data_IF_969515394053
#
_entry.id   IF_969515394053
#
_cell.length_a   1.000
_cell.length_b   1.000
_cell.length_c   1.000
_cell.angle_alpha   90.00
_cell.angle_beta   90.00
_cell.angle_gamma   90.00
#
_symmetry.space_group_name_H-M   'P 1'
#
loop_
_entity.id
_entity.type
_entity.pdbx_description
1 polymer ?
#
# COMPACT_ATOMS: atom_id res chain seq x y z
N UNK A 1 10.52 18.69 23.47
CA UNK A 1 9.05 19.12 22.95
C UNK A 1 8.57 19.28 23.80
N UNK A 2 7.16 20.05 24.12
CA UNK A 2 6.07 20.07 24.75
C UNK A 2 5.43 18.56 24.88
N UNK A 3 4.80 17.99 25.90
CA UNK A 3 3.78 17.24 25.41
C UNK A 3 2.61 17.68 24.67
N UNK A 4 2.07 16.29 24.00
CA UNK A 4 0.95 16.64 23.08
C UNK A 4 -0.22 15.58 23.80
N UNK A 5 -1.37 16.11 24.32
CA UNK A 5 -2.33 15.12 24.94
C UNK A 5 -3.23 15.58 23.98
N UNK A 6 -3.83 14.21 23.45
CA UNK A 6 -5.20 14.50 22.61
C UNK A 6 -6.23 13.63 23.35
N UNK A 7 -7.25 14.22 23.18
CA UNK A 7 -8.34 14.02 24.27
C UNK A 7 -9.58 14.26 23.53
N UNK A 8 -10.25 13.25 24.28
CA UNK A 8 -12.07 13.07 23.99
C UNK A 8 -12.19 12.39 22.57
N UNK A 9 -11.72 11.33 22.19
CA UNK A 9 -11.35 10.58 20.71
C UNK A 9 -11.89 9.14 21.42
N UNK A 10 -12.01 8.26 20.01
CA UNK A 10 -12.19 7.15 19.88
C UNK A 10 -10.73 6.61 19.58
N UNK A 11 -10.32 5.54 20.92
CA UNK A 11 -8.75 5.26 20.17
C UNK A 11 -9.35 3.90 19.85
N UNK A 12 -8.48 3.53 18.81
CA UNK A 12 -8.46 1.85 17.70
C UNK A 12 -7.29 1.79 17.82
N UNK A 13 -7.21 0.84 18.51
CA UNK A 13 -6.40 -0.48 18.85
C UNK A 13 -6.16 -1.91 18.02
N UNK A 14 -5.43 -1.67 17.07
CA UNK A 14 -5.41 -2.76 16.17
C UNK A 14 -4.96 -4.39 15.98
N UNK A 15 -4.29 -4.37 17.44
CA UNK A 15 -3.46 -5.16 18.24
C UNK A 15 -4.38 -5.82 19.09
N UNK A 16 -5.10 -5.04 20.11
CA UNK A 16 -6.10 -5.56 20.96
C UNK A 16 -7.30 -5.78 20.39
N UNK A 17 -7.40 -5.37 18.81
CA UNK A 17 -8.84 -6.08 17.99
C UNK A 17 -9.98 -4.64 19.19
N UNK A 18 -9.60 -3.62 19.32
CA UNK A 18 -10.76 -2.90 19.87
C UNK A 18 -10.71 -1.23 19.65
N UNK A 19 -11.93 -0.56 20.14
CA UNK A 19 -11.90 1.00 20.13
C UNK A 19 -12.61 1.18 21.27
N UNK A 20 -12.12 2.15 21.82
CA UNK A 20 -11.99 2.55 23.30
C UNK A 20 -12.17 4.48 23.11
N UNK A 21 -12.97 4.85 24.41
CA UNK A 21 -12.84 6.37 24.73
C UNK A 21 -12.24 6.51 25.51
N UNK A 22 -11.23 7.43 24.98
CA UNK A 22 -10.30 8.36 26.04
C UNK A 22 -9.36 9.52 25.00
N UNK A 23 -8.05 9.61 25.23
CA UNK A 23 -6.89 9.89 24.60
C UNK A 23 -5.52 9.48 24.45
N UNK A 24 -4.56 10.26 23.74
CA UNK A 24 -3.27 9.75 23.80
C UNK A 24 -2.54 10.70 24.44
N UNK A 25 -1.18 10.52 25.32
CA UNK A 25 -0.26 11.92 25.67
C UNK A 25 0.77 11.25 25.21
N UNK A 26 1.27 12.43 24.42
CA UNK A 26 2.92 12.16 23.43
C UNK A 26 3.40 12.91 24.30
N UNK A 27 5.04 12.15 24.65
CA UNK A 27 5.89 12.64 25.67
C UNK A 27 7.29 12.88 24.25
N UNK A 28 8.25 13.05 24.31
CA UNK A 28 9.54 12.31 23.69
C UNK A 28 9.47 11.92 22.49
N UNK A 29 8.33 11.99 21.74
CA UNK A 29 7.90 11.84 20.47
C UNK A 29 7.58 10.25 20.51
N UNK A 30 7.21 9.90 21.65
CA UNK A 30 6.64 8.55 22.04
C UNK A 30 4.94 8.54 22.76
N UNK A 31 4.38 7.42 22.47
CA UNK A 31 3.16 7.47 23.08
C UNK A 31 3.26 6.99 24.90
N UNK A 32 2.94 7.59 25.49
CA UNK A 32 3.35 8.19 27.20
C UNK A 32 2.22 7.40 27.29
N UNK A 33 0.71 7.50 27.54
CA UNK A 33 -0.16 7.20 27.27
C UNK A 33 -1.44 7.16 26.99
N UNK A 34 -2.24 6.11 27.08
CA UNK A 34 -3.58 5.83 26.30
C UNK A 34 -4.56 5.47 27.10
N UNK A 35 -5.97 5.89 27.04
CA UNK A 35 -7.16 6.09 27.33
C UNK A 35 -7.51 7.03 28.33
N UNK A 36 -7.33 7.18 29.78
CA UNK A 36 -7.23 8.12 30.75
C UNK A 36 -6.16 8.36 31.42
N UNK A 37 -5.72 9.60 31.57
CA UNK A 37 -4.71 10.09 31.91
C UNK A 37 -4.84 10.99 32.58
N UNK A 38 -3.54 12.10 33.30
CA UNK A 38 -3.58 13.33 33.83
C UNK A 38 -2.49 13.78 32.83
N UNK A 39 -3.31 15.07 32.68
CA UNK A 39 -2.80 16.42 31.33
C UNK A 39 -2.15 16.86 32.11
N UNK A 40 -0.54 16.76 31.50
CA UNK A 40 0.66 17.60 32.46
C UNK A 40 0.29 19.13 31.96
N UNK A 41 0.53 20.32 33.15
CA UNK A 41 0.70 21.49 33.13
C UNK A 41 0.95 22.36 32.06
N UNK A 42 2.33 21.77 30.87
CA UNK A 42 2.74 22.31 30.40
C UNK A 42 2.41 21.49 28.73
N UNK A 43 1.53 20.72 28.93
CA UNK A 43 1.19 19.96 27.75
C UNK A 43 -0.09 20.86 26.58
N UNK A 44 0.58 20.64 24.94
CA UNK A 44 -0.62 21.27 24.27
C UNK A 44 -1.72 20.24 24.39
N UNK A 45 -2.90 21.01 24.34
CA UNK A 45 -4.05 20.09 24.42
C UNK A 45 -4.82 20.04 22.66
N UNK A 46 -5.11 18.81 22.54
CA UNK A 46 -5.83 19.02 20.93
C UNK A 46 -7.11 18.22 21.58
N UNK A 47 -8.35 18.31 21.29
CA UNK A 47 -9.76 17.86 21.66
C UNK A 47 -10.27 17.33 20.12
N UNK A 48 -9.75 15.80 20.34
CA UNK A 48 -10.60 14.93 18.94
C UNK A 48 -12.36 14.89 18.68
N UNK A 49 -13.22 15.76 20.01
CA UNK A 49 -14.29 16.18 19.45
C UNK A 49 -14.94 14.23 18.85
N UNK A 50 -15.06 13.13 19.64
CA UNK A 50 -15.12 12.06 18.96
C UNK A 50 -14.57 11.30 18.11
N UNK A 51 -14.04 11.87 17.21
CA UNK A 51 -12.96 11.30 15.73
C UNK A 51 -12.49 10.34 16.53
N UNK A 52 -12.20 9.49 15.40
CA UNK A 52 -11.20 8.30 15.48
C UNK A 52 -9.71 8.59 15.97
N UNK A 53 -8.76 8.30 16.61
CA UNK A 53 -7.48 8.20 16.93
C UNK A 53 -7.13 7.04 16.54
N UNK A 54 -6.07 7.10 15.57
CA UNK A 54 -5.54 5.52 15.02
C UNK A 54 -4.04 5.61 15.05
N UNK A 55 -3.70 4.34 15.02
CA UNK A 55 -2.16 4.49 13.99
C UNK A 55 -1.99 5.38 12.58
N UNK A 56 -1.18 5.77 12.59
CA UNK A 56 -0.74 6.27 11.28
C UNK A 56 -0.38 5.55 10.18
N UNK A 57 -1.39 5.52 8.93
CA UNK A 57 -0.76 4.77 7.75
C UNK A 57 0.33 4.31 7.50
N UNK A 58 0.90 3.02 6.91
CA UNK A 58 1.93 2.48 6.50
C UNK A 58 1.73 2.19 5.22
N UNK A 59 2.16 2.80 4.13
CA UNK A 59 1.84 2.51 2.85
C UNK A 59 3.19 1.62 2.25
N UNK A 60 2.53 -0.02 1.63
CA UNK A 60 3.63 -0.40 1.12
C UNK A 60 4.13 -0.55 -0.55
N UNK A 61 4.72 0.18 -1.04
CA UNK A 61 4.42 0.08 -2.92
C UNK A 61 3.97 1.28 -3.21
N UNK A 62 4.41 2.44 -2.84
CA UNK A 62 4.61 3.81 -3.79
C UNK A 62 5.59 3.84 -4.75
N UNK A 63 5.20 4.56 -5.90
CA UNK A 63 5.86 4.52 -6.88
C UNK A 63 6.64 6.23 -6.86
N UNK A 64 5.72 7.13 -5.70
CA UNK A 64 6.21 8.20 -6.15
C UNK A 64 6.22 9.05 -4.59
N UNK A 65 6.76 9.84 -3.91
CA UNK A 65 7.29 10.47 -2.91
C UNK A 65 6.52 11.69 -3.15
N UNK A 66 4.87 11.55 -2.65
CA UNK A 66 4.01 12.72 -2.65
C UNK A 66 3.76 13.10 -1.28
N UNK A 67 4.24 13.81 -0.43
CA UNK A 67 4.38 14.42 0.77
C UNK A 67 2.58 14.99 0.82
N UNK A 68 1.85 15.67 0.39
CA UNK A 68 1.28 16.63 0.39
C UNK A 68 -0.04 15.19 0.05
N UNK A 69 0.08 14.54 -0.21
CA UNK A 69 -1.03 13.25 -0.61
C UNK A 69 -1.06 12.68 0.32
N UNK A 70 0.68 12.27 0.85
CA UNK A 70 0.30 11.77 2.21
C UNK A 70 -0.10 12.00 3.23
N UNK A 71 0.19 12.92 3.49
CA UNK A 71 -0.44 14.27 4.62
C UNK A 71 -2.09 14.18 4.70
N UNK A 72 -2.31 14.45 3.70
CA UNK A 72 -3.87 14.52 3.82
C UNK A 72 -4.26 13.05 3.46
N UNK A 73 -4.15 11.98 3.20
CA UNK A 73 -4.21 10.31 3.61
C UNK A 73 -4.07 9.69 4.80
N UNK A 74 -3.44 10.50 5.37
CA UNK A 74 -2.86 9.72 7.03
C UNK A 74 -1.70 9.17 7.01
N UNK A 75 -1.29 9.02 5.44
CA UNK A 75 0.26 8.18 5.60
C UNK A 75 1.16 8.97 6.37
N UNK A 76 1.90 8.39 7.31
CA UNK A 76 2.96 8.73 8.29
C UNK A 76 4.34 7.83 7.88
N UNK A 77 4.38 6.97 6.82
CA UNK A 77 5.06 5.67 6.61
C UNK A 77 4.78 5.07 5.17
N UNK A 78 5.48 5.47 4.58
CA UNK A 78 5.65 5.10 3.33
C UNK A 78 6.80 4.39 2.72
N UNK A 79 7.34 3.28 1.94
CA UNK A 79 7.27 1.89 1.36
C UNK A 79 7.77 2.68 0.02
N UNK A 80 8.69 2.90 -0.47
CA UNK A 80 9.12 3.84 -1.82
C UNK A 80 9.46 2.40 -2.63
N UNK A 81 8.84 1.89 -3.89
CA UNK A 81 9.16 1.31 -4.62
C UNK A 81 10.59 1.88 -5.67
N UNK A 82 11.65 0.52 -5.95
CA UNK A 82 12.72 1.11 -6.65
C UNK A 82 12.51 1.53 -8.19
N UNK A 83 11.37 2.01 -8.46
CA UNK A 83 11.02 2.26 -10.00
C UNK A 83 11.31 3.77 -9.83
N UNK A 84 12.30 4.04 -9.40
CA UNK A 84 12.90 5.52 -9.74
C UNK A 84 13.91 5.59 -10.87
N UNK A 85 13.89 6.97 -11.25
CA UNK A 85 14.98 7.59 -12.27
C UNK A 85 15.78 8.52 -11.46
N UNK A 86 17.31 7.38 -11.28
CA UNK A 86 17.57 6.27 -11.50
C UNK A 86 17.13 4.98 -10.49
N UNK A 87 16.76 4.08 -11.16
CA UNK A 87 16.38 2.80 -10.10
C UNK A 87 17.05 2.76 -8.75
N UNK A 88 16.45 2.37 -8.11
CA UNK A 88 17.15 2.25 -6.42
C UNK A 88 17.71 0.69 -6.53
N UNK A 89 19.01 0.64 -7.06
CA UNK A 89 19.81 -0.85 -7.21
C UNK A 89 21.23 -0.46 -6.84
N UNK A 90 21.46 0.47 -6.18
CA UNK A 90 22.63 0.72 -5.13
C UNK A 90 22.71 1.66 -4.05
N UNK A 91 23.50 1.37 -3.13
CA UNK A 91 23.44 1.99 -1.60
C UNK A 91 23.07 3.35 -1.58
N UNK A 92 24.05 4.29 -2.50
CA UNK A 92 23.65 5.82 -2.64
C UNK A 92 22.45 6.13 -2.57
N UNK A 93 22.02 5.51 -3.81
CA UNK A 93 20.37 6.30 -4.24
C UNK A 93 19.41 5.43 -3.00
N UNK A 94 19.60 4.36 -2.72
CA UNK A 94 18.90 3.81 -1.43
C UNK A 94 18.72 4.85 -0.38
N UNK A 95 20.09 5.55 0.52
CA UNK A 95 20.14 6.59 1.18
C UNK A 95 19.84 7.94 0.63
N UNK A 96 19.60 8.38 -0.51
CA UNK A 96 18.90 9.84 -0.74
C UNK A 96 17.65 9.49 -0.51
N UNK A 97 16.93 8.23 -0.92
CA UNK A 97 15.77 8.25 -0.87
C UNK A 97 15.35 8.27 0.54
N UNK A 98 16.03 7.62 1.66
CA UNK A 98 15.40 7.63 2.51
C UNK A 98 15.53 8.56 3.83
N UNK A 99 16.34 9.89 2.98
CA UNK A 99 16.41 11.06 3.60
C UNK A 99 14.86 12.02 2.61
N UNK A 100 14.24 11.91 1.79
CA UNK A 100 13.58 12.45 1.11
C UNK A 100 12.31 13.17 1.42
N UNK A 101 11.76 12.07 2.43
CA UNK A 101 10.45 12.40 3.14
C UNK A 101 10.98 13.40 4.36
N UNK A 102 11.91 13.68 4.88
CA UNK A 102 11.94 14.46 6.09
C UNK A 102 12.03 15.86 5.83
N UNK A 103 11.00 16.41 6.74
CA UNK A 103 10.63 16.20 8.31
C UNK A 103 9.38 15.29 8.46
N UNK A 104 8.78 15.62 7.03
CA UNK A 104 7.21 15.50 7.53
C UNK A 104 6.65 14.24 7.24
N UNK A 105 7.26 13.04 6.14
CA UNK A 105 7.06 11.46 6.16
C UNK A 105 8.51 10.64 6.10
N UNK A 106 8.13 9.88 6.74
CA UNK A 106 9.32 8.68 7.08
C UNK A 106 9.20 7.68 5.57
N UNK A 107 10.27 8.01 4.70
CA UNK A 107 10.47 7.42 3.28
C UNK A 107 11.33 6.08 3.80
N UNK A 108 11.17 4.73 3.74
CA UNK A 108 11.25 3.71 4.13
C UNK A 108 11.57 2.86 2.15
N UNK A 109 12.57 3.21 2.10
CA UNK A 109 12.99 2.58 0.23
C UNK A 109 12.96 1.39 -0.07
N UNK A 110 12.62 1.08 -0.99
CA UNK A 110 13.02 -0.64 -1.12
C UNK A 110 13.97 -0.67 -2.13
N UNK A 111 14.79 -2.00 -2.04
CA UNK A 111 15.49 -2.03 -3.28
C UNK A 111 14.92 -2.57 -4.32
N UNK A 112 16.41 -2.39 -5.06
CA UNK A 112 15.66 -3.34 -6.83
C UNK A 112 16.52 -4.39 -6.58
N UNK A 113 15.53 -5.21 -7.17
CA UNK A 113 16.06 -6.84 -7.23
C UNK A 113 17.14 -7.28 -8.21
N UNK A 114 17.03 -6.53 -9.13
CA UNK A 114 18.12 -6.72 -10.19
C UNK A 114 18.37 -5.32 -10.74
N UNK A 115 19.60 -5.33 -11.16
CA UNK A 115 20.36 -3.95 -11.95
C UNK A 115 19.14 -3.05 -13.05
N UNK A 116 19.33 -2.19 -12.78
CA UNK A 116 18.48 -1.70 -13.67
C UNK A 116 16.95 -1.68 -13.53
N UNK A 117 16.42 -3.17 -12.74
CA UNK A 117 14.96 -3.71 -12.99
C UNK A 117 15.20 -4.85 -14.39
N UNK A 118 16.19 -4.97 -14.68
CA UNK A 118 15.73 -5.54 -16.04
C UNK A 118 15.56 -7.13 -15.71
N UNK A 119 15.59 -7.81 -14.25
CA UNK A 119 15.11 -9.01 -14.85
C UNK A 119 16.73 -9.55 -14.80
N UNK A 120 17.39 -9.80 -14.67
CA UNK A 120 18.86 -10.55 -15.32
C UNK A 120 19.92 -10.66 -14.12
N UNK A 121 19.87 -9.45 -14.10
CA UNK A 121 21.78 -9.59 -13.01
C UNK A 121 20.99 -9.36 -11.88
N UNK A 122 21.58 -9.64 -10.40
CA UNK A 122 20.72 -9.15 -9.41
C UNK A 122 21.94 -7.99 -8.54
N UNK A 123 20.92 -6.91 -8.45
CA UNK A 123 21.64 -5.93 -7.32
C UNK A 123 22.54 -6.33 -6.41
N UNK A 124 23.25 -5.43 -5.54
CA UNK A 124 23.86 -5.85 -4.65
C UNK A 124 22.91 -5.21 -3.60
N UNK A 125 22.20 -6.30 -3.32
CA UNK A 125 20.87 -6.72 -2.27
C UNK A 125 21.51 -5.97 -0.49
N UNK A 126 22.58 -7.03 0.13
CA UNK A 126 22.95 -6.27 0.85
C UNK A 126 24.20 -5.61 1.29
N UNK A 127 24.68 -5.07 0.46
CA UNK A 127 25.17 -3.37 0.73
C UNK A 127 23.78 -2.70 0.85
N UNK A 128 22.94 -2.80 0.03
CA UNK A 128 21.70 -1.77 0.38
C UNK A 128 20.84 -2.33 1.09
N UNK A 129 20.60 -2.97 1.65
CA UNK A 129 20.12 -3.21 3.12
C UNK A 129 20.86 -2.56 3.97
N UNK A 130 22.46 -2.58 3.90
CA UNK A 130 23.37 -2.12 4.77
C UNK A 130 22.80 -0.19 4.61
N UNK A 131 22.76 0.15 3.31
CA UNK A 131 22.52 1.43 3.50
C UNK A 131 20.63 1.48 3.30
N UNK A 132 20.07 0.78 4.14
CA UNK A 132 18.46 1.47 4.95
C UNK A 132 17.69 0.75 4.12
N UNK A 133 17.71 -0.08 2.79
CA UNK A 133 16.29 -0.82 2.40
C UNK A 133 15.96 -1.84 3.25
N UNK A 134 14.40 -1.39 3.24
CA UNK A 134 13.53 -1.95 4.03
C UNK A 134 13.11 -3.66 3.42
N UNK A 135 13.18 -3.76 2.25
CA UNK A 135 12.81 -4.67 1.15
C UNK A 135 13.95 -4.51 0.53
N UNK A 136 13.06 -5.76 -0.64
CA UNK A 136 13.51 -5.79 -2.22
C UNK A 136 12.47 -5.61 -2.84
N UNK A 137 12.38 -5.58 -4.03
CA UNK A 137 11.38 -5.78 -5.17
C UNK A 137 11.84 -5.62 -6.53
N UNK A 138 10.87 -6.35 -7.47
CA UNK A 138 10.90 -6.82 -8.97
C UNK A 138 10.54 -5.57 -9.63
N UNK A 139 10.30 -4.84 -9.14
CA UNK A 139 9.50 -3.41 -8.98
C UNK A 139 8.57 -3.50 -10.17
N UNK A 140 7.79 -2.77 -11.59
CA UNK A 140 6.90 -3.06 -11.83
C UNK A 140 6.87 -4.21 -12.71
N UNK A 141 8.04 -4.81 -13.08
CA UNK A 141 7.81 -5.84 -13.89
C UNK A 141 8.40 -7.15 -13.20
N UNK A 142 7.82 -8.79 -13.93
CA UNK A 142 7.84 -10.04 -13.18
C UNK A 142 9.26 -10.14 -14.03
N UNK A 143 9.90 -10.76 -12.86
CA UNK A 143 11.34 -11.98 -13.52
C UNK A 143 10.88 -13.19 -14.11
N UNK A 144 11.17 -12.98 -15.45
CA UNK A 144 10.88 -13.85 -16.30
C UNK A 144 11.67 -15.11 -16.17
N UNK A 145 12.79 -15.05 -16.00
CA UNK A 145 14.32 -15.95 -15.47
C UNK A 145 13.42 -16.87 -14.13
N UNK A 146 13.25 -17.58 -14.06
CA UNK A 146 13.07 -18.82 -12.71
C UNK A 146 14.31 -19.43 -12.26
N UNK A 147 15.38 -18.94 -12.46
CA UNK A 147 17.11 -19.38 -11.66
C UNK A 147 17.19 -17.78 -11.38
N UNK A 148 17.35 -16.60 -12.02
CA UNK A 148 17.34 -15.44 -11.49
C UNK A 148 16.38 -15.40 -10.22
N UNK A 149 15.23 -15.12 -10.17
CA UNK A 149 14.33 -15.61 -8.92
C UNK A 149 14.83 -16.26 -7.29
N UNK A 150 15.18 -17.82 -8.06
CA UNK A 150 15.52 -18.44 -7.53
C UNK A 150 16.99 -18.37 -6.40
N UNK A 151 17.65 -17.84 -7.08
CA UNK A 151 18.89 -16.68 -6.86
C UNK A 151 18.30 -15.87 -5.76
N UNK A 152 17.56 -15.13 -6.53
CA UNK A 152 17.07 -13.75 -5.60
C UNK A 152 16.49 -14.19 -4.10
N UNK A 153 15.55 -15.00 -4.77
CA UNK A 153 15.37 -15.40 -3.35
C UNK A 153 15.57 -16.11 -2.01
N UNK A 154 17.13 -17.04 -2.45
CA UNK A 154 17.55 -17.51 -1.92
C UNK A 154 18.74 -16.34 -1.32
N UNK A 155 19.21 -15.71 -1.63
CA UNK A 155 20.24 -14.41 -1.12
C UNK A 155 19.26 -13.49 -0.01
N UNK A 156 17.82 -13.26 -1.02
CA UNK A 156 17.26 -12.55 -0.20
C UNK A 156 16.77 -13.06 1.36
N UNK A 157 16.75 -13.94 1.27
CA UNK A 157 16.43 -15.34 2.77
C UNK A 157 17.33 -15.52 3.29
N UNK A 158 18.60 -15.54 2.69
CA UNK A 158 19.93 -15.56 3.70
C UNK A 158 20.22 -13.97 4.69
N UNK A 159 19.87 -12.71 4.11
CA UNK A 159 19.19 -11.44 4.63
C UNK A 159 18.17 -11.19 5.28
N UNK A 160 17.47 -12.56 6.21
CA UNK A 160 15.79 -12.26 6.24
C UNK A 160 15.30 -11.15 5.71
N UNK A 161 15.58 -10.99 4.64
CA UNK A 161 15.09 -9.37 3.67
C UNK A 161 13.88 -10.16 3.05
N UNK A 162 12.88 -9.23 3.09
CA UNK A 162 11.65 -9.22 2.47
C UNK A 162 11.95 -9.17 0.52
N UNK A 163 11.10 -10.37 -0.06
CA UNK A 163 11.12 -10.07 -1.59
C UNK A 163 9.73 -9.88 -1.95
N UNK A 164 9.62 -8.53 -2.33
CA UNK A 164 8.45 -8.21 -2.76
C UNK A 164 7.62 -8.20 -4.65
N UNK A 165 7.25 -8.99 -4.97
CA UNK A 165 6.75 -9.79 -6.07
C UNK A 165 6.03 -8.75 -6.92
N UNK A 166 6.00 -7.92 -8.20
CA UNK A 166 5.36 -7.98 -9.04
C UNK A 166 4.60 -9.50 -9.62
N UNK A 167 3.19 -9.76 -10.09
CA UNK A 167 2.85 -11.35 -10.35
C UNK A 167 2.02 -11.33 -11.16
N UNK A 168 2.66 -10.89 -12.30
CA UNK A 168 2.14 -11.05 -13.79
C UNK A 168 2.72 -11.34 -15.19
N UNK A 169 2.93 -12.83 -15.89
CA UNK A 169 3.49 -13.12 -17.09
C UNK A 169 3.43 -12.06 -17.78
N UNK A 170 4.79 -11.89 -18.22
CA UNK A 170 5.30 -10.84 -19.51
C UNK A 170 4.87 -11.08 -20.54
N UNK A 171 5.27 -12.51 -21.01
CA UNK A 171 5.13 -13.01 -22.21
C UNK A 171 3.35 -13.40 -22.61
N UNK A 172 2.54 -13.65 -21.40
CA UNK A 172 1.00 -13.51 -21.78
C UNK A 172 0.43 -12.53 -21.40
N UNK A 173 0.72 -12.00 -20.60
CA UNK A 173 0.29 -9.75 -20.45
C UNK A 173 0.66 -9.33 -22.04
N UNK A 174 2.11 -9.86 -22.62
CA UNK A 174 2.46 -8.68 -23.73
C UNK A 174 2.35 -7.39 -23.44
N UNK A 175 1.77 -6.92 -24.39
CA UNK A 175 1.35 -4.84 -24.94
C UNK A 175 0.13 -5.00 -24.62
N UNK A 176 -0.61 -6.05 -23.45
CA UNK A 176 -2.10 -5.83 -23.01
C UNK A 176 -2.23 -4.53 -22.17
N UNK A 177 -3.47 -3.73 -22.50
CA UNK A 177 -3.77 -2.77 -21.72
C UNK A 177 -5.22 -2.90 -20.56
N UNK A 178 -5.61 -4.11 -20.70
CA UNK A 178 -6.80 -4.84 -20.56
C UNK A 178 -6.72 -6.44 -20.18
N UNK A 179 -7.81 -6.78 -19.10
CA UNK A 179 -8.07 -7.84 -18.76
C UNK A 179 -8.67 -8.57 -20.14
N UNK A 180 -8.17 -10.15 -20.64
CA UNK A 180 -9.00 -10.53 -21.25
C UNK A 180 -10.92 -10.71 -20.96
N UNK A 181 -12.03 -10.19 -21.47
CA UNK A 181 -13.25 -10.24 -20.94
C UNK A 181 -14.49 -10.02 -22.40
N UNK A 182 -15.50 -9.47 -22.18
CA UNK A 182 -15.89 -8.86 -22.46
C UNK A 182 -15.84 -7.16 -23.06
N UNK A 183 -15.27 -6.50 -22.02
CA UNK A 183 -15.27 -5.17 -22.03
C UNK A 183 -13.96 -4.59 -23.14
N UNK A 184 -13.22 -5.82 -22.51
CA UNK A 184 -11.65 -5.54 -23.86
C UNK A 184 -12.26 -5.72 -25.22
N UNK A 185 -13.19 -6.93 -25.57
CA UNK A 185 -13.51 -7.17 -27.04
C UNK A 185 -14.33 -6.64 -27.11
N UNK A 186 -15.19 -5.85 -26.55
CA UNK A 186 -15.82 -4.58 -27.07
C UNK A 186 -15.31 -3.24 -27.16
N UNK A 187 -14.53 -3.15 -26.74
CA UNK A 187 -13.53 -1.81 -26.54
C UNK A 187 -12.41 -1.91 -27.59
N UNK A 188 -12.06 -3.39 -28.49
CA UNK A 188 -11.00 -3.36 -29.23
C UNK A 188 -9.60 -3.47 -28.48
N UNK A 189 -9.64 -3.73 -27.74
CA UNK A 189 -8.65 -3.32 -26.30
C UNK A 189 -7.82 -4.44 -26.10
N UNK A 190 -6.36 -4.81 -26.79
CA UNK A 190 -5.07 -5.62 -26.31
C UNK A 190 -5.25 -6.09 -24.78
N UNK A 191 -5.92 -7.29 -24.54
CA UNK A 191 -6.02 -7.91 -23.00
C UNK A 191 -5.08 -9.40 -23.16
N UNK A 192 -5.04 -9.54 -21.64
CA UNK A 192 -4.21 -10.26 -21.20
C UNK A 192 -5.16 -11.00 -20.53
N UNK A 193 -5.17 -12.31 -20.58
CA UNK A 193 -5.58 -13.67 -19.68
C UNK A 193 -5.41 -13.65 -18.15
N UNK A 194 -6.63 -13.49 -17.33
CA UNK A 194 -6.50 -13.41 -15.75
C UNK A 194 -5.13 -14.84 -15.45
N UNK A 195 -5.15 -15.76 -15.92
CA UNK A 195 -4.43 -16.64 -15.87
C UNK A 195 -2.73 -15.96 -15.66
N UNK A 196 -2.75 -15.07 -16.43
CA UNK A 196 -1.10 -14.71 -16.12
C UNK A 196 -0.50 -14.30 -15.10
N UNK A 197 -1.42 -13.21 -14.22
CA UNK A 197 -1.11 -13.64 -12.31
C UNK A 197 -1.09 -14.89 -12.09
N UNK A 198 -1.96 -15.98 -12.04
CA UNK A 198 -1.57 -16.79 -11.52
C UNK A 198 -0.97 -17.79 -11.43
N UNK A 199 -0.51 -17.67 -12.93
CA UNK A 199 1.01 -18.94 -13.48
C UNK A 199 2.08 -17.65 -12.64
N UNK A 200 2.36 -17.08 -12.82
CA UNK A 200 3.41 -16.06 -11.89
C UNK A 200 3.49 -16.57 -10.81
N UNK A 201 2.19 -16.01 -9.81
CA UNK A 201 1.90 -17.05 -8.20
C UNK A 201 2.45 -17.65 -7.98
N UNK A 202 1.83 -18.79 -8.74
CA UNK A 202 2.19 -20.48 -8.80
C UNK A 202 3.39 -20.91 -8.72
N UNK A 203 4.19 -20.29 -9.97
CA UNK A 203 5.62 -20.34 -9.86
C UNK A 203 6.68 -19.98 -8.80
N UNK A 204 6.12 -18.80 -8.24
CA UNK A 204 6.91 -17.40 -7.38
C UNK A 204 6.92 -18.09 -6.32
N UNK A 205 5.36 -18.89 -5.88
CA UNK A 205 5.29 -19.80 -4.60
C UNK A 205 6.02 -21.02 -4.55
N UNK A 206 6.12 -21.98 -5.58
CA UNK A 206 6.95 -22.87 -5.37
C UNK A 206 8.61 -22.76 -5.49
N UNK A 207 8.78 -21.10 -5.35
CA UNK A 207 9.84 -21.10 -5.31
C UNK A 207 10.70 -20.66 -3.78
N UNK A 208 9.48 -19.67 -3.05
CA UNK A 208 9.62 -19.39 -2.13
C UNK A 208 9.46 -20.12 -1.15
N UNK A 209 8.50 -21.51 -1.18
CA UNK A 209 8.67 -22.81 -0.50
C UNK A 209 9.92 -23.59 -0.41
N UNK A 210 10.35 -23.65 -1.83
CA UNK A 210 11.71 -24.24 -1.54
C UNK A 210 12.71 -23.63 -1.37
N UNK A 211 13.04 -22.11 -0.85
CA UNK A 211 13.96 -21.28 -0.36
C UNK A 211 13.55 -20.81 1.09
N UNK A 212 12.41 -20.99 1.57
CA UNK A 212 11.78 -20.69 3.26
C UNK A 212 11.69 -18.84 2.66
N UNK A 213 12.30 -18.34 1.70
CA UNK A 213 12.04 -17.13 1.63
C UNK A 213 11.08 -16.71 1.78
N UNK A 214 11.08 -15.14 2.50
CA UNK A 214 9.97 -14.04 2.92
C UNK A 214 9.13 -13.67 1.39
N UNK A 215 7.93 -13.65 0.79
CA UNK A 215 7.49 -13.21 -0.28
C UNK A 215 6.39 -12.45 -0.02
N UNK A 216 6.03 -11.29 -0.50
CA UNK A 216 4.70 -10.54 -0.44
C UNK A 216 4.45 -10.22 -2.20
N UNK A 217 3.36 -10.98 -2.69
CA UNK A 217 3.10 -10.37 -3.62
C UNK A 217 2.55 -8.64 -3.55
N UNK A 218 2.66 -7.39 -4.35
CA UNK A 218 2.57 -5.96 -3.87
C UNK A 218 1.03 -5.93 -4.11
N UNK A 219 0.82 -6.65 -5.03
CA UNK A 219 -0.79 -6.45 -5.66
C UNK A 219 -1.22 -7.46 -6.42
N UNK A 220 -2.21 -8.11 -5.85
CA UNK A 220 -3.18 -9.47 -6.86
C UNK A 220 -3.98 -8.90 -7.28
N UNK A 221 -4.83 -9.80 -8.05
CA UNK A 221 -6.43 -8.91 -8.34
C UNK A 221 -7.17 -10.00 -8.76
N UNK A 222 -6.98 -11.45 -9.02
CA UNK A 222 -7.31 -12.85 -9.44
C UNK A 222 -7.95 -13.73 -8.40
N UNK A 223 -9.46 -14.22 -8.86
CA UNK A 223 -9.66 -15.55 -7.61
C UNK A 223 -8.80 -16.48 -7.71
N UNK A 224 -7.85 -16.74 -8.46
CA UNK A 224 -7.13 -17.75 -8.92
C UNK A 224 -5.75 -17.88 -8.22
N UNK A 225 -5.35 -16.51 -8.19
CA UNK A 225 -4.14 -15.90 -7.64
C UNK A 225 -4.35 -15.95 -5.81
N UNK A 226 -5.53 -15.45 -5.05
CA UNK A 226 -6.07 -15.64 -3.93
C UNK A 226 -5.61 -16.60 -3.36
N UNK A 227 -6.51 -17.45 -3.99
CA UNK A 227 -6.81 -19.20 -3.99
C UNK A 227 -5.00 -20.18 -3.90
N UNK A 228 -4.45 -19.66 -4.16
CA UNK A 228 -2.87 -19.93 -4.78
C UNK A 228 -2.48 -19.74 -3.42
N UNK A 229 -2.23 -18.26 -3.19
CA UNK A 229 -2.17 -17.76 -1.53
C UNK A 229 -2.56 -18.47 -0.51
N UNK A 230 -4.23 -19.02 -0.49
CA UNK A 230 -4.36 -19.14 0.74
C UNK A 230 -4.29 -20.85 0.48
N UNK A 231 -4.11 -21.69 -0.32
CA UNK A 231 -3.31 -22.88 0.13
C UNK A 231 -2.01 -22.88 0.30
N UNK A 232 -0.89 -21.67 -0.20
CA UNK A 232 0.18 -21.74 0.44
C UNK A 232 0.55 -21.19 1.92
N UNK A 233 -0.09 -20.66 2.11
CA UNK A 233 -0.36 -20.14 3.45
C UNK A 233 -1.20 -21.48 4.23
N UNK A 234 -1.57 -21.94 4.21
CA UNK A 234 -2.38 -23.40 5.11
C UNK A 234 -1.10 -24.18 4.72
N UNK A 235 -0.50 -24.27 4.15
CA UNK A 235 1.01 -24.79 3.90
C UNK A 235 2.56 -24.53 4.63
N UNK A 236 1.70 -23.37 5.36
CA UNK A 236 3.20 -22.59 6.14
C UNK A 236 4.16 -21.82 5.00
N UNK A 237 4.01 -21.86 4.09
CA UNK A 237 5.00 -20.89 2.86
C UNK A 237 5.11 -19.59 3.53
N UNK A 238 5.71 -19.30 3.66
CA UNK A 238 6.43 -16.89 4.01
C UNK A 238 5.57 -16.29 2.99
N UNK A 239 4.48 -16.37 2.63
CA UNK A 239 3.99 -15.58 1.86
C UNK A 239 2.94 -14.58 2.00
N UNK A 240 3.14 -13.62 1.71
CA UNK A 240 1.42 -12.23 1.86
C UNK A 240 1.27 -12.38 0.73
N UNK A 241 0.51 -11.20 0.42
CA UNK A 241 0.11 -10.44 -0.51
C UNK A 241 -1.04 -9.54 -0.04
N UNK A 242 -0.95 -7.72 -0.71
CA UNK A 242 -1.50 -6.65 -1.26
C UNK A 242 -2.88 -6.28 -1.90
N UNK A 243 -3.33 -5.56 -2.06
CA UNK A 243 -3.97 -5.11 -2.99
C UNK A 243 -4.55 -3.54 -2.86
N UNK A 244 -5.21 -3.28 -3.83
CA UNK A 244 -5.35 -1.64 -3.78
C UNK A 244 -7.14 -1.47 -3.51
N UNK A 245 -7.63 -0.23 -3.40
CA UNK A 245 -8.92 -0.19 -3.24
C UNK A 245 -9.54 0.03 -4.61
N UNK A 246 -8.78 0.40 -5.87
CA UNK A 246 -9.27 0.05 -7.29
C UNK A 246 -9.61 -1.35 -7.46
N UNK A 247 -8.91 -2.05 -6.91
CA UNK A 247 -9.10 -3.73 -7.53
C UNK A 247 -10.38 -4.23 -6.50
N UNK A 248 -10.41 -3.78 -5.45
CA UNK A 248 -11.91 -3.86 -4.42
C UNK A 248 -13.07 -3.48 -4.88
N UNK A 249 -13.15 -2.06 -5.78
CA UNK A 249 -14.41 -1.11 -5.53
C UNK A 249 -14.42 -1.26 -7.12
N UNK A 250 -13.60 -1.34 -7.82
CA UNK A 250 -13.91 -1.59 -9.35
C UNK A 250 -13.60 -2.67 -10.28
N UNK A 251 -14.36 -2.68 -11.22
CA UNK A 251 -14.28 -4.03 -12.30
C UNK A 251 -13.60 -3.37 -13.50
N UNK A 252 -13.56 -3.56 -14.64
CA UNK A 252 -12.90 -3.65 -15.96
C UNK A 252 -14.01 -2.72 -16.95
N UNK A 253 -15.39 -2.57 -16.17
CA UNK A 253 -16.46 -2.09 -16.51
C UNK A 253 -15.90 -0.67 -16.23
N UNK A 254 -15.61 -0.42 -15.34
CA UNK A 254 -14.95 1.32 -15.08
C UNK A 254 -13.91 1.98 -15.84
N UNK A 255 -13.42 1.04 -16.99
CA UNK A 255 -12.96 1.84 -18.49
C UNK A 255 -13.64 2.59 -19.36
N UNK A 256 -14.81 2.38 -19.15
CA UNK A 256 -15.87 2.92 -19.82
C UNK A 256 -15.90 3.25 -20.82
N UNK A 257 -15.89 4.00 -21.53
CA UNK A 257 -15.93 5.26 -23.02
C UNK A 257 -14.00 5.14 -22.68
N UNK A 258 -13.20 4.38 -22.80
CA UNK A 258 -11.71 4.96 -22.41
C UNK A 258 -10.81 5.71 -21.76
N UNK A 259 -11.66 5.63 -20.51
CA UNK A 259 -11.14 6.95 -19.39
C UNK A 259 -9.43 5.73 -19.06
N UNK A 260 -8.87 6.97 -19.26
CA UNK A 260 -7.59 6.75 -19.18
C UNK A 260 -7.20 6.69 -17.14
N UNK A 261 -7.80 7.29 -16.56
CA UNK A 261 -7.86 7.38 -14.97
C UNK A 261 -8.00 5.33 -14.69
N UNK A 262 -8.69 4.97 -15.01
CA UNK A 262 -8.91 3.43 -15.25
C UNK A 262 -7.67 2.28 -15.42
N UNK A 263 -6.79 3.32 -16.39
CA UNK A 263 -5.56 2.55 -16.86
C UNK A 263 -4.75 2.01 -15.58
N UNK A 264 -4.73 0.81 -15.01
CA UNK A 264 -3.65 0.37 -14.31
C UNK A 264 -3.18 -0.93 -14.67
N UNK A 265 -1.64 -0.90 -13.63
CA UNK A 265 -1.58 -2.09 -13.91
C UNK A 265 -1.24 -3.15 -12.22
N UNK A 266 -1.71 -4.16 -11.89
CA UNK A 266 -1.86 -4.91 -13.03
C UNK A 266 -3.81 -4.30 -13.71
N UNK A 267 -4.16 -4.84 -14.61
CA UNK A 267 -5.54 -4.02 -15.23
C UNK A 267 -6.48 -4.18 -13.54
N UNK A 268 -7.38 -3.49 -14.13
CA UNK A 268 -8.75 -4.18 -13.21
C UNK A 268 -9.75 -5.03 -14.30
N UNK A 269 -10.07 -5.84 -13.07
CA UNK A 269 -10.34 -7.68 -13.72
C UNK A 269 -12.20 -7.58 -14.06
N UNK A 270 -12.46 -8.40 -13.88
CA UNK A 270 -13.84 -8.59 -14.06
C UNK A 270 -14.98 -8.39 -12.90
N UNK A 271 -15.94 -8.78 -12.84
CA UNK A 271 -16.76 -8.44 -11.25
C UNK A 271 -16.82 -9.95 -10.19
N UNK A 272 -16.58 -10.74 -11.40
CA UNK A 272 -16.28 -12.72 -10.29
C UNK A 272 -14.43 -12.44 -9.85
N UNK A 273 -13.94 -11.29 -10.06
CA UNK A 273 -12.51 -11.58 -9.50
C UNK A 273 -12.45 -10.34 -8.55
N UNK A 274 -13.33 -9.30 -8.79
CA UNK A 274 -13.42 -8.15 -7.69
C UNK A 274 -14.02 -8.72 -6.03
N UNK A 275 -14.97 -9.56 -6.42
CA UNK A 275 -15.92 -10.14 -5.38
C UNK A 275 -14.93 -11.40 -4.74
N UNK A 276 -14.18 -11.33 -5.83
CA UNK A 276 -13.07 -12.75 -5.20
C UNK A 276 -12.18 -12.29 -3.88
N UNK A 277 -11.84 -10.71 -4.11
CA UNK A 277 -10.93 -9.83 -3.86
C UNK A 277 -11.87 -9.39 -2.16
N UNK A 278 -12.48 -8.65 -2.14
CA UNK A 278 -13.50 -8.79 -1.07
C UNK A 278 -13.15 -10.08 -0.39
N UNK A 279 -13.32 -11.18 -0.66
CA UNK A 279 -13.81 -12.55 -0.07
C UNK A 279 -12.47 -12.61 0.46
N UNK A 280 -11.54 -12.19 -0.13
CA UNK A 280 -10.14 -12.58 -0.12
C UNK A 280 -9.80 -11.54 1.50
N UNK A 281 -10.16 -10.41 1.42
CA UNK A 281 -9.79 -9.40 2.53
C UNK A 281 -10.53 -10.00 3.81
N UNK A 282 -12.02 -10.15 3.62
CA UNK A 282 -12.58 -10.73 4.85
C UNK A 282 -12.09 -12.11 5.47
N UNK A 283 -11.65 -13.34 4.29
CA UNK A 283 -11.54 -14.44 5.21
C UNK A 283 -9.58 -14.79 5.27
N UNK A 284 -9.05 -13.36 5.41
CA UNK A 284 -7.27 -12.77 5.96
C UNK A 284 -6.43 -13.11 4.65
N UNK A 285 -6.90 -14.15 3.43
CA UNK A 285 -5.76 -14.04 2.89
C UNK A 285 -5.18 -12.76 2.34
N UNK A 286 -5.80 -11.85 2.21
CA UNK A 286 -5.43 -10.38 2.03
C UNK A 286 -4.63 -9.75 2.94
N UNK A 287 -3.73 -9.59 3.19
CA UNK A 287 -2.56 -8.62 4.28
C UNK A 287 -2.30 -7.39 4.30
N UNK A 288 -2.37 -7.55 3.26
CA UNK A 288 -2.40 -5.42 3.19
C UNK A 288 -3.13 -4.66 2.45
N UNK A 289 -3.59 -4.05 1.95
CA UNK A 289 -4.37 -2.74 1.34
C UNK A 289 -3.14 -1.22 0.64
N UNK A 290 -2.84 -1.29 -0.13
CA UNK A 290 -1.93 0.12 -0.22
C UNK A 290 -2.27 0.57 -1.22
N UNK A 291 -1.64 2.10 -0.73
CA UNK A 291 -2.54 3.03 -2.20
C UNK A 291 -2.06 2.92 -3.48
N UNK A 292 -1.42 2.08 -3.63
CA UNK A 292 -0.39 2.50 -5.03
C UNK A 292 -0.65 3.50 -6.06
N UNK A 293 -0.15 3.94 -5.07
CA UNK A 293 0.29 5.70 -4.82
C UNK A 293 0.82 6.36 -6.59
N UNK A 294 0.67 6.36 -7.22
CA UNK A 294 1.54 6.51 -8.67
C UNK A 294 1.04 7.35 -9.85
N UNK A 295 0.98 8.76 -9.14
CA UNK A 295 0.62 9.94 -9.73
C UNK A 295 1.19 9.99 -11.12
N UNK A 296 0.50 10.31 -12.13
CA UNK A 296 0.58 10.66 -13.80
C UNK A 296 -0.13 12.06 -14.11
N UNK A 297 1.10 12.75 -14.49
CA UNK A 297 0.71 14.15 -14.96
C UNK A 297 -0.52 14.03 -16.81
N UNK A 298 -0.55 15.17 -16.72
CA UNK A 298 -1.81 15.04 -17.75
C UNK A 298 -1.35 14.33 -19.06
N UNK A 299 -0.42 15.31 -19.20
CA UNK A 299 0.46 14.75 -20.73
C UNK A 299 0.75 13.15 -20.77
N UNK A 300 0.49 12.31 -19.51
CA UNK A 300 0.28 10.78 -19.66
C UNK A 300 -0.81 10.42 -19.44
N UNK A 301 -1.93 10.92 -19.05
CA UNK A 301 -2.85 10.49 -19.50
C UNK A 301 -4.13 11.16 -20.28
N UNK A 302 -3.88 12.13 -21.08
CA UNK A 302 -4.66 12.18 -22.32
C UNK A 302 -4.10 11.91 -23.51
N UNK A 303 -3.31 10.91 -23.52
CA UNK A 303 -3.11 10.00 -24.76
C UNK A 303 -4.35 9.15 -24.49
N UNK A 304 -4.41 8.13 -25.98
CA UNK A 304 -5.50 7.49 -25.99
C UNK A 304 -5.49 6.29 -25.09
N UNK A 305 -6.41 5.35 -24.38
CA UNK A 305 -6.03 4.24 -23.75
C UNK A 305 -5.25 3.48 -23.83
N UNK A 306 -4.80 3.00 -25.05
CA UNK A 306 -3.50 2.01 -25.14
C UNK A 306 -2.10 2.49 -24.73
N UNK A 307 -2.04 3.81 -25.30
CA UNK A 307 -0.73 4.51 -24.83
C UNK A 307 -1.11 5.38 -23.50
N UNK A 308 -1.99 5.53 -23.12
CA UNK A 308 -1.36 6.04 -21.75
C UNK A 308 -1.18 5.47 -20.56
N UNK A 309 -0.24 6.37 -19.90
CA UNK A 309 0.37 5.25 -18.65
C UNK A 309 0.06 4.56 -17.18
N UNK A 310 0.01 3.37 -17.26
CA UNK A 310 -0.43 2.82 -15.97
C UNK A 310 -0.68 4.12 -14.57
N UNK A 311 -1.31 3.76 -13.44
CA UNK A 311 -1.16 4.21 -12.66
C UNK A 311 -2.07 5.26 -12.30
N UNK A 312 -1.93 5.21 -10.57
CA UNK A 312 -3.51 6.24 -9.85
C UNK A 312 -2.67 6.90 -9.01
N UNK A 313 -3.29 7.97 -8.62
CA UNK A 313 -2.97 8.88 -7.29
C UNK A 313 -4.08 8.38 -6.11
N UNK A 314 -3.23 6.93 -5.55
CA UNK A 314 -4.21 6.78 -4.81
C UNK A 314 -3.97 7.23 -2.58
N UNK A 315 -2.89 7.73 -2.79
CA UNK A 315 -2.40 7.74 -1.60
C UNK A 315 -3.41 8.62 -0.52
N UNK A 316 -3.91 10.19 -0.81
CA UNK A 316 -4.90 10.80 -0.55
C UNK A 316 -6.52 10.20 -0.16
N UNK A 317 -6.71 9.06 -1.17
CA UNK A 317 -7.98 8.34 -1.09
C UNK A 317 -7.87 6.72 -0.37
N UNK A 318 -6.71 6.67 0.23
CA UNK A 318 -6.47 5.27 0.60
C UNK A 318 -7.57 4.71 1.42
N UNK A 319 -7.72 5.32 2.76
CA UNK A 319 -8.75 5.62 3.71
C UNK A 319 -10.06 6.01 4.06
N UNK A 320 -10.33 6.94 3.35
CA UNK A 320 -11.59 7.12 2.68
C UNK A 320 -12.31 5.91 1.75
N UNK A 321 -11.56 5.48 0.84
CA UNK A 321 -12.03 4.32 0.41
C UNK A 321 -11.97 2.77 1.08
N UNK A 322 -11.11 2.61 1.89
CA UNK A 322 -11.14 1.37 2.67
C UNK A 322 -12.35 1.60 3.82
N UNK A 323 -12.59 2.76 3.78
CA UNK A 323 -13.69 2.79 5.00
C UNK A 323 -15.07 2.20 4.42
N UNK A 324 -15.07 1.91 3.54
CA UNK A 324 -16.20 1.31 2.78
C UNK A 324 -16.37 -0.06 3.42
N UNK A 325 -15.17 -0.57 3.05
CA UNK A 325 -15.12 -1.92 3.92
C UNK A 325 -15.86 -2.63 5.03
N UNK A 326 -15.88 -1.54 6.14
CA UNK A 326 -16.04 -1.62 7.65
C UNK A 326 -17.90 -1.19 7.27
N UNK A 327 -17.91 -0.35 6.59
CA UNK A 327 -19.54 0.14 6.26
C UNK A 327 -20.18 -1.01 5.88
N UNK A 328 -19.80 -1.73 4.60
CA UNK A 328 -20.21 -3.12 4.27
C UNK A 328 -20.08 -3.69 5.39
N UNK A 329 -19.56 -4.32 6.17
CA UNK A 329 -19.08 -5.06 7.25
C UNK A 329 -18.75 -6.24 7.04
N UNK A 330 -17.65 -6.49 6.18
CA UNK A 330 -16.83 -7.23 5.80
C UNK A 330 -15.67 -6.92 7.03
N UNK A 331 -15.22 -6.06 7.27
CA UNK A 331 -14.28 -6.13 8.04
C UNK A 331 -14.86 -4.72 9.54
N UNK A 332 -14.05 -5.03 10.49
CA UNK A 332 -14.50 -3.63 11.84
C UNK A 332 -13.16 -2.90 11.69
N UNK A 333 -13.80 -2.26 12.53
CA UNK A 333 -12.45 -0.75 12.53
C UNK A 333 -10.71 -1.17 12.91
N UNK A 334 -10.80 -1.87 14.05
CA UNK A 334 -9.64 -2.69 14.14
C UNK A 334 -8.86 -3.57 13.28
N UNK A 335 -10.07 -4.15 12.44
CA UNK A 335 -9.53 -4.98 10.97
C UNK A 335 -8.81 -3.53 10.14
N UNK A 336 -9.14 -3.08 9.75
CA UNK A 336 -8.74 -1.87 8.87
C UNK A 336 -7.81 -1.31 8.94
N UNK A 337 -7.93 -1.03 9.99
CA UNK A 337 -6.05 -0.32 10.71
C UNK A 337 -4.78 -1.10 10.82
N UNK A 338 -5.33 -2.52 11.08
CA UNK A 338 -4.50 -3.45 10.65
C UNK A 338 -4.01 -4.24 9.55
N UNK A 339 -4.85 -3.89 8.32
CA UNK A 339 -4.54 -3.94 7.36
C UNK A 339 -4.20 -2.53 6.38
N UNK A 340 -4.20 -1.58 7.23
CA UNK A 340 -3.73 -0.29 6.61
C UNK A 340 -2.23 0.22 7.71
N UNK A 341 -2.06 -0.49 8.74
CA UNK A 341 -0.85 0.54 9.70
C UNK A 341 -0.20 -1.14 10.37
N UNK A 342 -0.86 -2.05 10.73
CA UNK A 342 -0.04 -2.93 11.69
C UNK A 342 0.25 -3.70 10.89
N UNK A 343 0.29 -4.36 10.41
CA UNK A 343 0.72 -5.63 9.64
C UNK A 343 1.84 -5.35 8.35
N UNK A 344 1.40 -3.94 7.87
CA UNK A 344 2.22 -3.52 6.93
C UNK A 344 3.70 -3.05 7.44
N UNK A 345 3.84 -2.32 8.96
CA UNK A 345 4.53 -2.21 9.77
C UNK A 345 5.78 -2.98 10.09
N UNK A 346 4.62 -4.11 10.28
CA UNK A 346 5.52 -5.44 10.81
C UNK A 346 6.17 -6.56 9.54
N UNK A 347 5.86 -6.12 8.62
CA UNK A 347 5.59 -6.69 7.35
C UNK A 347 6.91 -6.59 6.82
N UNK A 348 7.50 -5.31 7.06
CA UNK A 348 8.54 -4.45 6.79
C UNK A 348 9.85 -4.09 8.12
N UNK A 349 9.08 -4.95 8.96
CA UNK A 349 10.06 -4.50 10.22
C UNK A 349 9.92 -3.25 10.13
N UNK A 350 8.99 -2.24 10.51
CA UNK A 350 9.33 -0.83 10.64
C UNK A 350 8.55 -0.72 12.20
N UNK A 351 9.49 0.44 12.80
CA UNK A 351 8.30 0.73 13.81
C UNK A 351 7.16 1.56 13.79
N UNK A 352 6.42 1.73 14.18
CA UNK A 352 4.95 1.89 13.76
C UNK A 352 3.63 1.05 14.02
N UNK A 353 2.34 1.62 13.06
CA UNK A 353 1.28 0.43 13.35
C UNK A 353 0.83 0.45 14.40
N UNK A 354 0.73 0.61 15.38
CA UNK A 354 0.86 0.85 16.60
C UNK A 354 0.87 2.21 17.94
N UNK A 355 -0.69 1.81 18.64
CA UNK A 355 -0.65 2.74 19.63
C UNK A 355 -0.23 2.39 21.32
N UNK A 356 0.50 1.37 21.13
CA UNK A 356 1.43 0.65 22.22
C UNK A 356 1.57 2.43 23.31
N UNK A 357 1.93 2.07 24.49
CA UNK A 357 2.80 2.89 25.19
C UNK A 357 4.41 2.82 25.24
N UNK A 358 4.92 3.60 24.81
CA UNK A 358 5.99 3.14 24.46
C UNK A 358 6.09 3.22 22.65
N UNK A 359 5.60 3.31 21.84
CA UNK A 359 5.40 3.25 20.49
C UNK A 359 5.45 4.62 20.07
N UNK A 360 6.32 4.53 18.41
CA UNK A 360 6.69 6.45 18.01
C UNK A 360 5.38 6.96 17.64
N UNK A 361 4.95 7.82 18.14
CA UNK A 361 3.90 8.70 17.59
C UNK A 361 3.77 9.26 16.82
N UNK A 362 3.03 8.35 15.77
CA UNK A 362 2.76 8.39 14.79
C UNK A 362 0.95 7.96 14.66
N UNK A 363 0.42 8.93 14.67
CA UNK A 363 -0.96 9.27 14.39
C UNK A 363 -1.71 9.75 13.69
N UNK A 364 -3.31 9.51 13.23
CA UNK A 364 -3.85 9.79 12.51
C UNK A 364 -5.37 10.50 13.45
N UNK A 365 -5.88 11.02 12.99
CA UNK A 365 -7.33 11.84 13.09
C UNK A 365 -8.79 11.93 12.40
N UNK A 366 -9.20 11.06 12.35
CA UNK A 366 -9.80 11.07 11.76
C UNK A 366 -11.84 10.98 12.25
N UNK A 367 -12.06 11.47 11.18
CA UNK A 367 -13.88 11.56 10.99
C UNK A 367 -14.18 10.42 10.16
N UNK A 368 -15.14 9.48 10.28
CA UNK A 368 -14.97 8.38 9.74
C UNK A 368 -16.82 8.94 8.90
N UNK A 369 -16.92 9.87 9.16
CA UNK A 369 -18.55 9.76 8.75
C UNK A 369 -18.52 11.04 8.18
N UNK A 370 -17.81 11.76 8.27
CA UNK A 370 -17.75 13.54 7.47
C UNK A 370 -17.86 13.02 5.68
N UNK A 371 -19.26 13.32 4.83
CA UNK A 371 -19.55 13.27 3.49
C UNK A 371 -18.66 14.10 2.85
N UNK A 372 -18.12 13.87 1.75
CA UNK A 372 -17.35 14.54 0.61
C UNK A 372 -17.07 13.88 -0.71
N UNK A 373 -16.90 14.79 -1.95
CA UNK A 373 -16.76 13.96 -2.93
C UNK A 373 -15.25 14.00 -3.48
N UNK A 374 -14.87 13.28 -4.03
CA UNK A 374 -12.93 12.64 -4.96
C UNK A 374 -13.05 13.62 -5.82
N UNK A 375 -12.32 14.22 -6.03
CA UNK A 375 -12.31 15.90 -7.31
C UNK A 375 -11.37 15.31 -7.81
N UNK A 376 -10.85 14.80 -8.62
CA UNK A 376 -9.34 15.25 -9.18
C UNK A 376 -8.65 16.33 -9.46
N UNK A 377 -9.57 17.60 -9.65
CA UNK A 377 -8.64 18.59 -9.72
C UNK A 377 -8.23 19.59 -8.40
N UNK A 378 -8.61 18.92 -7.05
CA UNK A 378 -8.06 19.26 -5.79
C UNK A 378 -7.90 18.30 -5.04
N UNK A 379 -7.37 17.14 -5.51
CA UNK A 379 -6.53 16.70 -4.50
C UNK A 379 -5.20 17.30 -4.26
N UNK A 380 -4.62 16.68 -3.00
CA UNK A 380 -3.41 17.17 -2.29
C UNK A 380 -2.15 16.89 -3.59
N UNK A 381 -2.45 15.62 -3.71
CA UNK A 381 -1.86 14.67 -5.01
C UNK A 381 -0.95 15.44 -5.72
N UNK A 382 0.75 15.36 -6.28
CA UNK A 382 1.05 15.82 -7.58
C UNK A 382 0.02 15.67 -8.78
N UNK A 383 -0.30 14.43 -8.88
CA UNK A 383 -1.37 14.93 -10.34
C UNK A 383 -2.89 13.93 -9.85
N UNK A 384 -3.81 14.65 -9.86
CA UNK A 384 -5.11 13.98 -9.77
C UNK A 384 -5.84 12.50 -10.60
N UNK A 385 -5.20 11.70 -11.18
CA UNK A 385 -4.96 10.71 -12.16
C UNK A 385 -5.88 9.78 -11.33
N UNK A 386 -6.96 10.21 -10.71
CA UNK A 386 -7.76 8.75 -9.68
C UNK A 386 -8.62 7.77 -10.39
N UNK A 387 -9.25 7.21 -10.40
CA UNK A 387 -10.66 6.12 -11.13
C UNK A 387 -11.37 6.61 -10.33
N UNK A 388 -11.77 7.37 -9.51
CA UNK A 388 -12.46 7.52 -8.21
C UNK A 388 -13.09 9.20 -8.63
N UNK A 389 -12.80 10.03 -9.86
CA UNK A 389 -12.77 11.08 -9.51
C UNK A 389 -14.71 11.08 -9.83
N UNK A 390 -15.53 12.07 -8.78
CA UNK A 390 -16.34 12.29 -9.23
C UNK A 390 -17.36 11.33 -7.95
N UNK A 391 -16.76 10.14 -7.10
CA UNK A 391 -17.67 9.75 -6.21
C UNK A 391 -17.62 9.98 -4.78
N UNK A 392 -18.79 10.53 -4.40
CA UNK A 392 -18.98 10.48 -3.21
C UNK A 392 -18.32 9.66 -2.19
N UNK A 393 -18.04 10.01 -1.46
CA UNK A 393 -17.23 9.53 -0.12
C UNK A 393 -17.77 9.43 1.19
N UNK A 394 -17.31 8.90 2.07
CA UNK A 394 -17.47 9.00 4.04
C UNK A 394 -16.07 9.09 4.38
N UNK A 395 -15.49 9.78 4.96
CA UNK A 395 -14.37 9.70 6.22
C UNK A 395 -13.37 10.46 5.47
N UNK A 396 -12.92 11.51 6.13
CA UNK A 396 -11.72 11.88 6.39
C UNK A 396 -10.94 12.49 7.00
N UNK A 397 -9.36 12.11 7.11
CA UNK A 397 -8.35 12.91 7.80
C UNK A 397 -8.65 14.09 8.28
N UNK A 398 -8.62 14.42 9.63
CA UNK A 398 -8.62 15.65 10.18
C UNK A 398 -7.46 16.20 10.55
N UNK A 399 -6.16 15.43 10.75
CA UNK A 399 -4.84 15.38 11.03
C UNK A 399 -3.61 14.48 11.22
N UNK A 400 -2.93 14.62 11.14
CA UNK A 400 -1.60 13.74 10.60
C UNK A 400 -0.43 13.92 11.40
N UNK A 401 -0.25 13.10 12.20
CA UNK A 401 0.83 13.35 13.41
C UNK A 401 1.84 12.47 13.58
N UNK A 402 2.93 12.84 12.93
CA UNK A 402 4.28 12.35 12.47
C UNK A 402 5.35 12.42 13.96
N UNK A 403 5.65 11.51 14.87
CA UNK A 403 6.35 11.17 15.88
C UNK A 403 6.45 12.79 17.11
N UNK A 404 5.09 12.70 17.07
CA UNK A 404 4.14 13.61 17.66
C UNK A 404 4.13 15.13 17.71
N UNK A 405 4.76 15.49 16.26
CA UNK A 405 3.76 16.71 15.50
C UNK A 405 2.54 16.40 14.70
N UNK A 406 2.32 17.41 14.97
CA UNK A 406 1.46 17.78 13.45
C UNK A 406 2.16 18.14 12.32
N UNK A 407 1.87 17.35 10.93
CA UNK A 407 2.43 17.51 9.74
C UNK A 407 1.24 17.96 8.80
N UNK A 408 1.92 18.76 7.77
CA UNK A 408 0.86 19.54 6.61
C UNK A 408 -0.26 20.78 7.19
#
# INVERSE_FOLDING_TARGET
>A
MKPLAILNGRVVDPEAGSVTQGGILVRDRRIAAVGRFEIPADAETFDARGALIAPGLVDVGSFAIDLPAFTAGGITRAALMPDQSPPLDNSALVQRAAAAGKPDVWIHPIAAATRGLEGQELAEIGLMQAGGACAVATGRGWIADSGVMYRLLGYAGALDMLVIAHAEDGLLAGAAVATEGETATRLGLAAAPAIAEAMAVARDLALAEQTGARLHFRQLSTAAAFDLVRRAKARGVRVTCGISPAHLLLSDTAIGNFRTFARLSPPLRDEEDRKAALAAVADGTIDLICSAHDPQGPEAKRLPYADAEPGMAGAETLLTLSLGLVRDGLIDLPGLFRLLSTTPARLLGLPGGSLAVGAEADIILVDPDTPWKIDADRMAASAGNTPFDGLPVQGRVLKTIKGGQPIG
#
